data_IF_066167566519
#
_entry.id   IF_066167566519
#
_cell.length_a   1.000
_cell.length_b   1.000
_cell.length_c   1.000
_cell.angle_alpha   90.00
_cell.angle_beta   90.00
_cell.angle_gamma   90.00
#
_symmetry.space_group_name_H-M   'P 1'
#
loop_
_entity.id
_entity.type
_entity.pdbx_description
1 polymer ?
#
# COMPACT_ATOMS: atom_id res chain seq x y z
N UNK A 1 18.25 -8.37 6.55
CA UNK A 1 17.25 -9.04 6.64
C UNK A 1 16.12 -9.30 5.84
N UNK A 2 15.77 -11.29 5.65
CA UNK A 2 15.51 -11.69 4.35
C UNK A 2 13.89 -11.16 4.24
N UNK A 3 13.82 -10.87 2.95
CA UNK A 3 12.81 -9.93 2.38
C UNK A 3 11.04 -10.68 2.22
N UNK A 4 11.66 -11.73 2.92
CA UNK A 4 10.28 -12.71 3.19
C UNK A 4 9.46 -12.17 4.29
N UNK A 5 10.61 -11.81 5.66
CA UNK A 5 10.03 -11.45 6.64
C UNK A 5 8.93 -10.24 6.44
N UNK A 6 9.19 -9.09 5.47
CA UNK A 6 8.42 -8.02 5.46
C UNK A 6 6.78 -8.96 4.59
N UNK A 7 6.70 -9.13 3.96
CA UNK A 7 5.84 -10.21 3.08
C UNK A 7 5.00 -10.25 3.94
N UNK A 8 5.48 -11.48 4.81
CA UNK A 8 4.72 -12.63 5.94
C UNK A 8 4.04 -11.58 6.76
N UNK A 9 4.68 -10.70 7.22
CA UNK A 9 4.21 -9.79 8.37
C UNK A 9 3.19 -8.41 7.69
N UNK A 10 3.22 -8.27 6.46
CA UNK A 10 2.31 -7.27 5.72
C UNK A 10 0.71 -8.09 5.71
N UNK A 11 1.55 -9.37 4.60
CA UNK A 11 -0.15 -10.29 4.78
C UNK A 11 -0.70 -10.44 5.99
N UNK A 12 -0.25 -10.93 7.32
CA UNK A 12 -0.94 -11.28 8.36
C UNK A 12 -1.68 -9.68 9.11
N UNK A 13 -0.72 -8.73 8.88
CA UNK A 13 -1.95 -7.47 9.19
C UNK A 13 -2.77 -7.18 7.92
N UNK A 14 -2.67 -7.30 6.57
CA UNK A 14 -3.94 -6.99 5.88
C UNK A 14 -4.73 -8.38 6.27
N UNK A 15 -4.60 -9.32 6.33
CA UNK A 15 -5.76 -10.18 6.81
C UNK A 15 -7.17 -9.60 7.78
N UNK A 16 -6.47 -9.21 8.62
CA UNK A 16 -7.02 -8.88 10.26
C UNK A 16 -7.56 -7.47 10.21
N UNK A 17 -6.77 -6.18 9.49
CA UNK A 17 -6.98 -4.92 9.75
C UNK A 17 -7.34 -4.23 8.66
N UNK A 18 -8.78 -4.12 8.56
CA UNK A 18 -9.15 -2.91 7.73
C UNK A 18 -8.38 -1.88 7.16
N UNK A 19 -7.97 -0.95 8.39
CA UNK A 19 -7.71 0.11 8.25
C UNK A 19 -6.47 0.50 7.45
N UNK A 20 -5.06 -1.00 7.93
CA UNK A 20 -4.14 -1.35 7.12
C UNK A 20 -4.18 -1.39 5.44
N UNK A 21 -5.56 -2.02 5.07
CA UNK A 21 -5.88 -2.01 3.83
C UNK A 21 -6.30 -1.02 2.84
N UNK A 22 -6.71 0.07 3.71
CA UNK A 22 -6.98 1.44 3.18
C UNK A 22 -5.92 2.37 3.36
N UNK A 23 -4.94 2.55 4.40
CA UNK A 23 -3.95 3.66 4.63
C UNK A 23 -2.75 2.98 4.75
N UNK A 24 -2.07 3.75 3.65
CA UNK A 24 -0.43 3.08 3.48
C UNK A 24 0.39 3.47 4.97
N UNK A 25 0.10 4.81 5.17
CA UNK A 25 1.11 5.39 6.30
C UNK A 25 0.85 4.25 8.37
N UNK A 26 -0.29 4.02 8.34
CA UNK A 26 -0.94 3.14 9.07
C UNK A 26 -0.09 1.80 8.74
N UNK A 27 -0.30 1.17 7.54
CA UNK A 27 0.35 -0.11 7.09
C UNK A 27 1.80 -0.15 7.26
N UNK A 28 2.39 0.89 6.73
CA UNK A 28 3.65 0.85 6.84
C UNK A 28 4.35 1.25 8.83
N UNK A 29 3.37 2.31 9.37
CA UNK A 29 3.66 2.27 10.94
C UNK A 29 3.44 0.91 11.54
N UNK A 30 2.74 -0.04 11.60
CA UNK A 30 1.82 -1.24 12.07
C UNK A 30 3.47 -2.03 11.33
N UNK A 31 3.82 -2.41 10.39
CA UNK A 31 4.78 -3.16 9.83
C UNK A 31 6.13 -2.38 10.45
N UNK A 32 6.31 -1.23 10.52
CA UNK A 32 7.33 -1.18 11.15
C UNK A 32 7.70 -1.46 12.36
N UNK A 33 6.57 -1.53 13.49
CA UNK A 33 6.31 -1.22 14.63
C UNK A 33 6.63 -2.92 15.07
N UNK A 34 6.18 -3.97 14.24
CA UNK A 34 5.94 -5.53 14.00
C UNK A 34 7.99 -6.20 13.72
N UNK A 35 8.27 -5.35 12.89
CA UNK A 35 9.97 -5.78 12.96
C UNK A 35 10.79 -5.32 13.25
N UNK A 36 10.27 -4.11 14.45
CA UNK A 36 11.58 -3.05 15.02
C UNK A 36 10.99 -2.92 16.43
N UNK A 37 10.20 -3.61 17.03
CA UNK A 37 9.29 -2.86 18.37
C UNK A 37 9.78 -1.15 19.26
N UNK A 38 11.20 -1.49 19.12
CA UNK A 38 12.18 -0.62 19.72
C UNK A 38 11.62 0.85 19.02
N UNK A 39 11.55 0.16 17.68
CA UNK A 39 11.48 1.73 16.60
C UNK A 39 10.80 2.58 17.12
N UNK A 40 9.07 2.38 17.31
CA UNK A 40 8.26 3.10 17.28
C UNK A 40 8.78 4.26 18.23
N UNK A 41 9.24 4.33 19.19
CA UNK A 41 9.41 5.43 20.38
C UNK A 41 11.11 6.11 20.24
N UNK A 42 11.60 6.21 19.00
CA UNK A 42 13.10 6.63 18.21
C UNK A 42 12.28 7.96 17.46
N UNK A 43 13.57 8.95 17.58
CA UNK A 43 13.38 9.90 16.84
C UNK A 43 13.05 9.40 14.90
N UNK A 44 12.72 10.28 14.22
CA UNK A 44 11.87 9.23 12.69
C UNK A 44 12.96 9.26 11.97
N UNK A 45 14.68 10.41 12.14
CA UNK A 45 15.28 10.61 11.40
C UNK A 45 15.88 8.69 11.79
N UNK A 46 16.28 8.34 12.78
CA UNK A 46 17.21 7.37 13.49
C UNK A 46 15.79 6.16 12.89
N UNK A 47 14.59 6.43 12.94
CA UNK A 47 13.96 5.07 12.60
C UNK A 47 14.37 5.02 11.29
N UNK A 48 14.09 6.14 10.21
CA UNK A 48 14.49 5.81 8.58
C UNK A 48 15.85 5.22 8.29
N UNK A 49 16.97 5.43 9.03
CA UNK A 49 18.22 5.51 9.38
C UNK A 49 18.32 3.73 9.30
N UNK A 50 17.51 3.16 10.60
CA UNK A 50 17.68 1.68 10.92
C UNK A 50 16.83 1.17 9.46
N UNK A 51 15.86 1.21 8.79
CA UNK A 51 15.19 0.90 8.01
C UNK A 51 15.88 0.68 6.75
N UNK A 52 16.66 1.85 6.32
CA UNK A 52 17.60 1.59 5.31
C UNK A 52 18.64 0.74 5.78
N UNK A 53 19.61 0.59 6.40
CA UNK A 53 20.35 -0.34 6.84
C UNK A 53 19.61 -1.21 6.69
N UNK A 54 18.62 -1.71 7.22
CA UNK A 54 18.12 -3.12 7.07
C UNK A 54 17.35 -3.75 6.15
N UNK A 55 17.83 -2.52 4.63
CA UNK A 55 16.81 -2.94 3.24
C UNK A 55 15.73 -2.66 3.12
N UNK A 56 14.99 -2.08 3.79
CA UNK A 56 13.62 -2.50 4.03
C UNK A 56 12.97 -0.40 3.66
N UNK A 57 12.19 -0.68 1.97
CA UNK A 57 11.72 0.52 2.12
C UNK A 57 9.94 0.06 2.22
N UNK A 58 9.43 1.95 2.56
CA UNK A 58 8.35 1.92 2.46
C UNK A 58 7.70 1.34 0.83
N UNK A 59 8.04 1.34 0.30
CA UNK A 59 7.35 0.54 -1.54
C UNK A 59 7.49 -0.80 -1.65
N UNK A 60 8.46 -1.15 -0.74
CA UNK A 60 8.02 -2.85 -0.08
C UNK A 60 6.75 -2.82 0.58
N UNK A 61 6.92 -2.73 1.34
CA UNK A 61 5.26 -2.13 1.99
C UNK A 61 3.91 -2.46 1.50
N UNK A 62 4.18 -1.19 0.76
CA UNK A 62 3.15 -0.64 -0.18
C UNK A 62 2.87 -1.88 -1.38
N UNK A 63 3.60 -1.78 -1.90
CA UNK A 63 3.81 -3.31 -3.36
C UNK A 63 3.43 -4.76 -2.81
N UNK A 64 3.60 -5.40 -1.62
CA UNK A 64 2.81 -6.11 -0.85
C UNK A 64 1.60 -6.47 -0.46
N UNK A 65 1.07 -4.91 -0.26
CA UNK A 65 -0.38 -4.71 0.03
C UNK A 65 -0.78 -4.29 -1.37
N UNK A 66 -0.53 -3.78 -2.38
CA UNK A 66 -0.93 -4.37 -3.83
C UNK A 66 -1.14 -5.77 -4.12
N UNK A 67 0.16 -6.60 -4.00
CA UNK A 67 -0.13 -7.79 -4.77
C UNK A 67 -0.93 -8.80 -3.00
N UNK A 68 -1.16 -8.31 -2.02
CA UNK A 68 -2.39 -9.28 -1.55
C UNK A 68 -3.47 -8.35 -1.64
N UNK A 69 -4.30 -7.48 -2.08
CA UNK A 69 -5.43 -7.20 -2.45
C UNK A 69 -5.64 -7.80 -3.90
N UNK A 70 -4.34 -7.98 -4.66
CA UNK A 70 -5.08 -8.72 -5.90
C UNK A 70 -5.02 -10.15 -6.22
N UNK A 71 -4.20 -10.97 -5.06
CA UNK A 71 -5.05 -12.14 -4.58
C UNK A 71 -6.04 -12.43 -3.58
N UNK A 72 -6.59 -10.88 -3.12
CA UNK A 72 -7.67 -11.41 -2.03
C UNK A 72 -8.78 -10.31 -2.68
N UNK A 73 -9.34 -9.98 -3.77
CA UNK A 73 -10.15 -8.87 -4.26
C UNK A 73 -11.50 -8.95 -3.60
N UNK A 74 -11.76 -9.66 -2.69
CA UNK A 74 -12.83 -9.68 -1.76
C UNK A 74 -12.58 -8.75 -0.57
N UNK A 75 -11.50 -8.83 -0.14
CA UNK A 75 -10.77 -7.70 1.06
C UNK A 75 -10.79 -6.05 0.29
N UNK A 76 -10.40 -5.43 -0.60
CA UNK A 76 -10.61 -4.72 -1.24
C UNK A 76 -11.33 -3.41 -0.64
N UNK A 77 -10.73 -2.72 -0.45
CA UNK A 77 -11.56 -1.33 0.06
C UNK A 77 -12.52 -0.83 -0.90
N UNK A 78 -14.06 -1.10 -0.36
CA UNK A 78 -14.82 -0.62 -1.58
C UNK A 78 -15.23 0.81 -2.53
N UNK A 79 -14.85 1.84 -1.77
CA UNK A 79 -15.43 2.73 -1.48
C UNK A 79 -14.03 3.41 -2.65
N UNK A 80 -13.03 3.17 -1.91
CA UNK A 80 -11.46 3.83 -2.77
C UNK A 80 -11.90 3.10 -3.97
N UNK A 81 -12.12 2.07 -4.23
CA UNK A 81 -11.92 1.28 -5.95
C UNK A 81 -13.11 1.63 -6.84
N UNK A 82 -14.59 2.36 -5.76
CA UNK A 82 -15.66 2.43 -6.56
C UNK A 82 -14.77 4.31 -7.32
N UNK A 83 -14.62 5.10 -6.33
CA UNK A 83 -13.97 6.57 -6.78
C UNK A 83 -13.03 6.48 -8.16
N UNK A 84 -12.14 5.39 -7.51
CA UNK A 84 -10.78 5.48 -8.92
C UNK A 84 -11.67 4.81 -10.27
N UNK A 85 -12.89 4.16 -10.36
CA UNK A 85 -13.69 3.50 -11.53
C UNK A 85 -14.44 4.48 -12.18
N UNK A 86 -14.83 5.28 -11.30
CA UNK A 86 -15.39 6.56 -11.63
C UNK A 86 -14.40 7.86 -12.28
N UNK A 87 -13.39 7.84 -11.26
CA UNK A 87 -12.39 8.82 -12.39
C UNK A 87 -11.69 8.71 -13.91
N UNK A 88 -11.61 6.93 -13.39
CA UNK A 88 -11.43 6.56 -14.65
C UNK A 88 -11.84 6.69 -16.10
N UNK A 89 -13.54 6.11 -16.00
CA UNK A 89 -14.65 6.18 -16.73
C UNK A 89 -14.78 8.06 -17.39
N UNK A 90 -14.45 8.50 -16.13
CA UNK A 90 -14.57 10.57 -16.16
C UNK A 90 -13.46 10.32 -17.80
N UNK A 91 -12.42 10.19 -17.19
CA UNK A 91 -11.60 10.39 -18.06
C UNK A 91 -11.29 9.72 -19.41
N UNK A 92 -11.60 8.73 -19.46
CA UNK A 92 -12.30 7.80 -21.08
C UNK A 92 -12.96 8.72 -21.34
N UNK A 93 -14.33 8.92 -21.13
CA UNK A 93 -15.10 9.85 -21.31
C UNK A 93 -14.53 11.31 -22.23
N UNK A 94 -13.78 12.15 -20.96
CA UNK A 94 -12.99 13.41 -21.55
C UNK A 94 -12.25 13.29 -22.61
N UNK A 95 -10.97 12.49 -22.59
CA UNK A 95 -10.39 11.89 -23.90
C UNK A 95 -10.85 11.47 -24.95
N UNK A 96 -12.22 10.92 -25.20
CA UNK A 96 -12.81 10.16 -25.80
C UNK A 96 -13.34 11.57 -27.03
N UNK A 97 -13.11 12.71 -26.47
CA UNK A 97 -14.21 14.58 -27.34
C UNK A 97 -12.66 15.12 -27.55
N UNK A 98 -11.52 14.55 -27.20
CA UNK A 98 -10.48 14.83 -28.30
C UNK A 98 -9.76 14.64 -29.77
N UNK A 99 -10.14 13.50 -29.59
CA UNK A 99 -10.12 12.29 -30.53
C UNK A 99 -10.67 13.27 -32.05
N UNK A 100 -10.34 13.18 -32.89
CA UNK A 100 -10.93 13.81 -33.72
C UNK A 100 -11.84 12.76 -34.73
N UNK A 101 -12.71 13.18 -34.96
CA UNK A 101 -13.23 12.35 -35.86
C UNK A 101 -13.24 11.81 -37.30
N UNK A 102 -12.64 10.37 -37.34
CA UNK A 102 -12.25 10.26 -38.71
C UNK A 102 -13.50 9.87 -39.21
N UNK A 103 -14.29 11.44 -40.30
CA UNK A 103 -15.15 11.26 -40.87
C UNK A 103 -14.37 10.42 -42.55
#
# INVERSE_FOLDING_TARGET
MRRSRVRDIVYKILEADTRAREDDNYLIYKTVKELFPRLAETYFKTALQTLTNAGISFESITRHRRKFLELHPELKPKQKTRIRKEEEKNYEKEYSRHLPRLD
#
